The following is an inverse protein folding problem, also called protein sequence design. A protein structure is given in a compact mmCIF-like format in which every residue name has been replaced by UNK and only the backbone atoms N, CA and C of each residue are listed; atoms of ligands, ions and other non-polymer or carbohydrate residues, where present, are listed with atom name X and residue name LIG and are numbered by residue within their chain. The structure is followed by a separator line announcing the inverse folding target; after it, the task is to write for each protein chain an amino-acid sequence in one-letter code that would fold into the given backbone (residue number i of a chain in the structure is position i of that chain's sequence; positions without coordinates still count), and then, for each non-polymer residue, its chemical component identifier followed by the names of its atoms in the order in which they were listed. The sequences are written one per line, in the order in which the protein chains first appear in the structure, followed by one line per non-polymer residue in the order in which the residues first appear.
data_IF_248163679961
#
_entry.id   IF_248163679961
#
_cell.length_a   1.000
_cell.length_b   1.000
_cell.length_c   1.000
_cell.angle_alpha   90.00
_cell.angle_beta   90.00
_cell.angle_gamma   90.00
#
_symmetry.space_group_name_H-M   'P 1'
#
loop_
_entity.id
_entity.type
_entity.pdbx_description
1 polymer ?
#
# COMPACT_ATOMS: atom_id res chain seq x y z
N UNK A 1 -11.93 -31.60 -7.10
CA UNK A 1 -12.10 -30.64 -7.95
C UNK A 1 -11.30 -29.50 -6.78
N UNK A 2 -10.07 -29.17 -6.97
CA UNK A 2 -9.63 -27.92 -6.19
C UNK A 2 -10.09 -26.86 -6.02
N UNK A 3 -11.13 -26.28 -4.84
CA UNK A 3 -11.38 -25.00 -4.79
C UNK A 3 -10.33 -23.98 -4.63
N UNK A 4 -9.71 -22.83 -5.19
CA UNK A 4 -8.93 -21.98 -5.01
C UNK A 4 -9.38 -21.00 -3.93
N UNK A 5 -8.70 -21.20 -2.78
CA UNK A 5 -9.32 -20.83 -1.44
C UNK A 5 -8.09 -19.16 -1.28
N UNK A 6 -8.71 -18.36 -1.33
CA UNK A 6 -7.64 -17.06 -1.10
C UNK A 6 -7.71 -16.61 0.38
N UNK A 7 -6.60 -16.35 0.69
CA UNK A 7 -6.30 -16.12 2.26
C UNK A 7 -7.17 -14.37 1.86
N UNK A 8 -7.02 -14.09 3.47
CA UNK A 8 -7.83 -12.95 3.76
C UNK A 8 -6.82 -12.43 4.95
N UNK A 9 -6.91 -10.73 4.85
CA UNK A 9 -6.06 -9.57 5.70
C UNK A 9 -7.08 -9.60 6.92
N UNK A 10 -6.59 -10.59 7.88
CA UNK A 10 -7.20 -10.38 8.92
C UNK A 10 -7.27 -9.81 9.84
N UNK A 11 -7.56 -8.91 11.24
CA UNK A 11 -7.40 -7.58 11.97
C UNK A 11 -5.96 -7.97 12.25
N UNK A 12 -5.60 -9.43 12.89
CA UNK A 12 -4.48 -9.59 13.01
C UNK A 12 -3.15 -9.87 12.26
N UNK A 13 -3.57 -9.59 10.95
CA UNK A 13 -2.84 -9.66 10.19
C UNK A 13 -2.23 -7.85 9.63
N UNK A 14 -2.86 -7.46 9.76
CA UNK A 14 -3.52 -5.98 9.38
C UNK A 14 -2.46 -5.25 10.55
N UNK A 15 -2.53 -5.70 11.47
CA UNK A 15 -2.09 -5.78 13.09
C UNK A 15 -0.67 -5.46 12.47
N UNK A 16 0.50 -6.96 12.49
CA UNK A 16 1.26 -7.35 11.71
C UNK A 16 2.00 -6.08 11.37
N UNK A 17 1.32 -5.97 10.04
CA UNK A 17 1.88 -5.01 8.73
C UNK A 17 2.03 -3.93 9.02
N UNK A 18 1.50 -2.98 10.05
CA UNK A 18 1.59 -1.71 10.63
C UNK A 18 2.79 -1.73 11.61
N UNK A 19 2.63 -2.64 12.08
CA UNK A 19 4.03 -2.16 13.37
C UNK A 19 5.07 -2.86 12.90
N UNK A 20 5.36 -3.83 11.73
CA UNK A 20 6.38 -4.15 11.51
C UNK A 20 7.07 -3.03 9.97
N UNK A 21 6.02 -2.31 9.77
CA UNK A 21 6.30 -1.13 8.54
C UNK A 21 6.81 -0.30 9.60
N UNK A 22 6.48 0.10 10.29
CA UNK A 22 6.60 1.16 11.62
C UNK A 22 8.22 0.59 12.37
N UNK A 23 8.36 -0.20 12.35
CA UNK A 23 9.35 -0.90 12.94
C UNK A 23 10.63 -0.58 12.16
N UNK A 24 10.24 -1.32 11.11
CA UNK A 24 11.55 -0.59 9.86
C UNK A 24 11.46 0.60 9.19
N UNK A 25 10.69 1.16 9.58
CA UNK A 25 10.69 2.76 9.35
C UNK A 25 11.88 2.99 10.42
N UNK A 26 11.36 3.03 11.54
CA UNK A 26 12.36 3.27 12.93
C UNK A 26 13.83 2.59 12.73
N UNK A 27 13.84 1.24 12.15
CA UNK A 27 15.16 1.29 12.08
C UNK A 27 15.99 1.90 11.03
N UNK A 28 15.64 1.93 9.64
CA UNK A 28 16.39 2.96 8.54
C UNK A 28 15.86 4.54 9.07
N UNK A 29 15.50 4.69 10.14
CA UNK A 29 15.63 6.32 10.26
C UNK A 29 14.99 7.42 9.86
N UNK A 30 13.74 7.03 9.28
CA UNK A 30 13.13 7.50 8.11
C UNK A 30 12.02 8.59 8.67
N UNK A 31 11.30 9.69 8.21
CA UNK A 31 10.30 10.54 8.81
C UNK A 31 9.20 9.37 9.58
N UNK A 32 8.33 9.71 10.39
CA UNK A 32 7.19 9.17 10.88
C UNK A 32 6.08 9.13 9.70
N UNK A 33 5.89 8.35 9.76
CA UNK A 33 4.62 7.79 9.02
C UNK A 33 3.32 7.43 8.81
N UNK A 34 2.10 7.21 7.59
CA UNK A 34 0.91 6.72 7.84
C UNK A 34 1.11 5.27 7.07
N UNK A 35 0.71 4.66 7.90
CA UNK A 35 0.52 3.01 7.15
C UNK A 35 -1.25 2.81 7.04
N UNK A 36 -1.60 2.72 5.75
CA UNK A 36 -2.95 2.11 5.92
C UNK A 36 -3.21 0.74 5.32
N UNK A 37 -3.68 0.07 5.69
CA UNK A 37 -3.92 -1.32 5.03
C UNK A 37 -5.54 -1.74 4.29
N UNK A 38 -5.68 -2.01 3.05
CA UNK A 38 -6.70 -2.16 2.94
C UNK A 38 -6.92 -3.83 2.53
N UNK A 39 -7.94 -4.34 2.45
CA UNK A 39 -8.55 -5.53 2.40
C UNK A 39 -8.99 -6.13 1.02
N UNK A 40 -9.13 -7.21 0.47
CA UNK A 40 -9.82 -7.73 -0.42
C UNK A 40 -10.80 -7.17 -0.90
N UNK A 41 -11.65 -6.31 -0.28
CA UNK A 41 -12.53 -5.55 -0.90
C UNK A 41 -11.91 -4.12 -1.50
N UNK A 42 -10.94 -3.83 -1.44
CA UNK A 42 -10.56 -2.22 -1.39
C UNK A 42 -11.02 -1.44 0.05
N UNK A 43 -11.30 -1.91 1.21
CA UNK A 43 -12.09 -1.23 2.26
C UNK A 43 -10.80 -1.20 3.11
N UNK A 44 -10.62 -0.24 4.13
CA UNK A 44 -9.72 0.03 5.13
C UNK A 44 -10.01 -0.63 5.74
N UNK A 45 -8.72 -1.60 6.21
CA UNK A 45 -9.19 -2.91 7.56
C UNK A 45 -8.73 -2.53 8.73
N UNK A 46 -7.67 -1.52 8.46
CA UNK A 46 -6.65 -1.10 9.51
C UNK A 46 -5.73 0.61 8.90
N UNK A 47 -5.74 1.55 9.47
CA UNK A 47 -4.77 2.53 9.53
C UNK A 47 -4.08 2.90 11.22
N UNK A 48 -2.65 3.36 11.27
CA UNK A 48 -2.37 3.78 11.99
C UNK A 48 -1.33 4.70 11.74
N UNK A 49 -1.32 6.22 12.14
CA UNK A 49 -0.29 7.64 12.04
C UNK A 49 0.85 7.89 13.25
N UNK A 50 1.95 7.51 13.10
CA UNK A 50 2.99 7.84 14.31
C UNK A 50 2.70 9.22 14.37
N UNK A 51 3.29 9.80 15.69
CA UNK A 51 2.98 11.09 16.09
C UNK A 51 3.87 12.19 14.98
N UNK A 52 3.26 13.22 15.11
CA UNK A 52 3.18 14.15 14.64
C UNK A 52 3.34 14.47 12.60
N UNK A 53 2.54 13.61 12.64
CA UNK A 53 2.73 14.15 11.01
C UNK A 53 0.92 14.51 10.83
N UNK A 54 0.96 15.38 9.49
CA UNK A 54 0.03 15.76 9.22
C UNK A 54 -0.82 15.14 9.18
N UNK A 55 -2.51 15.47 8.43
CA UNK A 55 -3.46 14.87 8.45
C UNK A 55 -3.56 14.62 6.46
N UNK A 56 -2.64 15.84 5.68
CA UNK A 56 -2.71 15.03 4.21
C UNK A 56 -1.38 13.59 4.64
N UNK A 57 -1.16 12.79 5.17
CA UNK A 57 -0.58 12.03 4.99
C UNK A 57 -0.96 10.98 5.10
N UNK A 58 -2.23 10.40 5.74
CA UNK A 58 -3.40 9.74 5.45
C UNK A 58 -4.53 9.11 3.64
N UNK A 59 -4.24 10.76 3.82
CA UNK A 59 -4.87 10.73 1.93
C UNK A 59 -4.12 10.24 1.19
N UNK A 60 -2.58 10.45 1.16
CA UNK A 60 -1.67 10.23 0.36
C UNK A 60 -1.77 8.60 0.66
N UNK A 61 -0.95 8.06 1.72
CA UNK A 61 -1.06 6.63 2.04
C UNK A 61 -2.21 6.11 1.76
N UNK A 62 -3.15 6.04 1.71
CA UNK A 62 -4.44 5.62 1.09
C UNK A 62 -4.33 5.44 -0.58
N UNK A 63 -4.29 7.13 -0.71
CA UNK A 63 -4.11 6.88 -2.55
C UNK A 63 -3.97 5.92 -3.31
N UNK A 64 -2.68 5.48 -2.20
CA UNK A 64 -1.43 5.04 -2.89
C UNK A 64 -1.56 3.31 -3.25
N UNK A 65 -2.39 3.22 -1.77
CA UNK A 65 -2.74 1.96 -1.33
C UNK A 65 -4.13 1.84 -2.72
N UNK A 66 -5.27 2.53 -2.66
CA UNK A 66 -6.95 2.02 -3.41
C UNK A 66 -5.65 2.56 -4.64
N UNK A 67 -4.93 3.22 -5.16
CA UNK A 67 -4.61 3.02 -6.88
C UNK A 67 -3.55 2.08 -7.13
N UNK A 68 -2.92 1.10 -6.11
CA UNK A 68 -2.59 0.04 -6.16
C UNK A 68 -3.67 -1.69 -6.30
N UNK A 69 -4.68 -1.09 -5.32
CA UNK A 69 -5.36 -2.19 -5.53
C UNK A 69 -6.65 -1.64 -6.52
N UNK A 70 -7.14 -0.92 -6.58
CA UNK A 70 -7.86 -0.89 -8.05
C UNK A 70 -7.51 -0.53 -9.42
N UNK A 71 -6.30 -0.69 -9.17
CA UNK A 71 -5.79 -1.01 -10.36
C UNK A 71 -4.89 -2.33 -11.05
N UNK A 72 -4.90 -2.89 -9.59
CA UNK A 72 -3.98 -4.38 -9.87
C UNK A 72 -3.09 -4.58 -10.03
N UNK A 73 -1.94 -3.36 -9.96
CA UNK A 73 -0.42 -2.98 -9.67
C UNK A 73 0.27 -2.31 -8.62
N UNK A 74 0.89 -2.71 -8.09
CA UNK A 74 1.87 -1.57 -7.15
C UNK A 74 1.90 -0.63 -7.88
N UNK A 75 1.86 1.03 -6.45
CA UNK A 75 2.27 1.97 -7.00
C UNK A 75 3.36 2.51 -8.17
N UNK A 76 4.35 1.94 -7.86
CA UNK A 76 5.93 2.01 -8.61
C UNK A 76 5.41 1.70 -10.24
N UNK A 77 4.71 0.92 -10.59
CA UNK A 77 3.94 0.45 -11.88
C UNK A 77 3.21 2.04 -12.30
N UNK A 78 2.32 2.15 -11.38
CA UNK A 78 1.33 3.42 -11.85
C UNK A 78 2.27 4.81 -12.23
N UNK A 79 3.65 5.09 -10.99
CA UNK A 79 4.39 6.02 -11.27
C UNK A 79 5.45 5.50 -12.66
N UNK A 80 5.23 4.91 -13.23
CA UNK A 80 6.17 4.44 -14.66
C UNK A 80 4.94 4.70 -15.48
N UNK A 81 3.65 4.44 -15.34
CA UNK A 81 2.99 4.62 -16.24
C UNK A 81 2.63 5.95 -16.09
N UNK A 82 2.63 7.01 -15.56
CA UNK A 82 2.80 8.63 -15.35
C UNK A 82 3.62 9.05 -16.24
N UNK A 83 4.66 8.27 -15.76
CA UNK A 83 5.87 9.22 -17.06
C UNK A 83 5.80 9.41 -18.36
N UNK A 84 4.89 8.10 -18.75
CA UNK A 84 4.72 7.50 -20.01
C UNK A 84 3.21 7.89 -20.56
N UNK A 85 2.94 7.69 -19.69
CA UNK A 85 1.17 8.01 -20.49
C UNK A 85 0.13 8.93 -19.36
N UNK A 86 0.94 10.47 -19.14
CA UNK A 86 0.42 11.40 -17.89
C UNK A 86 -1.37 11.21 -18.08
N UNK A 87 -1.55 11.31 -19.71
CA UNK A 87 -2.79 11.47 -19.59
C UNK A 87 -4.08 10.23 -19.06
N UNK A 88 -3.52 9.22 -19.16
CA UNK A 88 -4.28 8.08 -19.11
C UNK A 88 -4.32 8.25 -17.05
N UNK A 89 -3.41 8.05 -16.45
CA UNK A 89 -3.25 8.10 -14.66
C UNK A 89 -4.30 9.68 -14.43
N UNK A 90 -4.20 10.69 -15.28
CA UNK A 90 -5.00 12.03 -14.86
C UNK A 90 -6.57 11.54 -14.97
N UNK A 91 -6.96 10.56 -16.17
CA UNK A 91 -8.07 10.43 -16.34
C UNK A 91 -8.49 9.62 -14.96
N UNK A 92 -7.83 8.72 -14.81
CA UNK A 92 -8.13 7.69 -13.90
C UNK A 92 -7.90 7.96 -12.60
N UNK A 93 -6.77 9.00 -12.05
CA UNK A 93 -7.68 9.80 -10.67
C UNK A 93 -8.67 10.86 -10.79
N UNK A 94 -9.00 11.10 -11.77
CA UNK A 94 -10.40 11.84 -11.79
C UNK A 94 -11.57 10.66 -11.54
N UNK A 95 -11.44 9.74 -12.28
CA UNK A 95 -12.54 8.47 -12.10
C UNK A 95 -12.09 8.29 -10.47
N UNK A 96 -11.14 7.85 -9.51
CA UNK A 96 -11.25 7.26 -8.06
C UNK A 96 -11.32 8.78 -7.57
N UNK A 97 -11.96 10.17 -7.54
CA UNK A 97 -12.04 11.06 -7.02
C UNK A 97 -10.53 11.21 -6.29
N UNK A 98 -9.48 11.50 -6.97
CA UNK A 98 -8.64 12.04 -6.37
C UNK A 98 -7.97 10.82 -5.80
N UNK A 99 -8.53 9.50 -5.12
CA UNK A 99 -7.73 8.74 -4.14
C UNK A 99 -7.02 7.69 -4.97
N UNK A 100 -6.09 7.83 -5.67
CA UNK A 100 -5.41 7.35 -6.29
C UNK A 100 -3.75 8.39 -6.72
N UNK A 101 -2.84 7.75 -5.89
CA UNK A 101 -1.47 8.22 -5.82
C UNK A 101 -0.56 7.66 -6.31
N UNK A 102 0.01 8.18 -7.81
CA UNK A 102 1.22 7.63 -8.90
C UNK A 102 2.47 7.62 -8.17
N UNK A 103 3.09 7.01 -7.25
CA UNK A 103 3.82 6.98 -6.78
C UNK A 103 4.58 6.04 -5.59
N UNK A 104 5.37 5.53 -5.81
CA UNK A 104 6.05 4.58 -4.67
C UNK A 104 5.78 4.45 -3.48
N UNK A 105 5.15 3.32 -2.45
CA UNK A 105 5.03 3.35 -1.46
C UNK A 105 3.19 2.34 -1.19
N UNK A 106 2.69 2.37 -2.30
CA UNK A 106 0.96 1.76 -2.60
C UNK A 106 1.49 0.03 -3.34
N UNK A 107 1.97 -0.72 -2.20
CA UNK A 107 2.14 -2.30 -2.74
C UNK A 107 1.13 -3.23 -2.14
N UNK A 108 0.33 -3.64 -3.49
CA UNK A 108 -0.35 -5.35 -3.18
C UNK A 108 0.09 -6.22 -2.58
N UNK A 109 -0.33 -6.94 -1.73
CA UNK A 109 -0.61 -8.00 -0.63
C UNK A 109 -1.30 -8.94 -1.71
N UNK A 110 -0.07 -10.34 -1.50
CA UNK A 110 -0.27 -11.39 -2.38
C UNK A 110 -0.09 -12.24 -1.41
N UNK A 111 -0.93 -13.58 -1.61
CA UNK A 111 -1.12 -14.42 -0.67
C UNK A 111 -0.09 -15.48 -1.62
N UNK A 112 -0.08 -16.94 -0.66
CA UNK A 112 1.15 -17.71 -1.67
C UNK A 112 0.51 -18.84 -3.02
N UNK A 113 -0.82 -18.28 -3.44
CA UNK A 113 -1.41 -19.04 -4.42
C UNK A 113 -1.30 -17.97 -5.30
N UNK A 114 -0.74 -16.37 -4.93
CA UNK A 114 -0.65 -15.17 -6.30
C UNK A 114 -1.64 -14.15 -6.26
N UNK A 115 -2.82 -14.49 -5.01
CA UNK A 115 -3.41 -13.68 -5.34
C UNK A 115 -4.02 -11.98 -4.35
N UNK A 116 -4.26 -11.70 -5.41
CA UNK A 116 -4.14 -9.89 -4.67
C UNK A 116 -5.26 -10.16 -3.74
N UNK A 117 -5.14 -10.05 -2.40
CA UNK A 117 -5.86 -10.29 -1.18
C UNK A 117 -5.48 -8.53 -0.56
N UNK A 118 -5.51 -7.69 -1.30
CA UNK A 118 -4.78 -6.20 -0.60
C UNK A 118 -3.92 -5.59 -1.02
N UNK A 119 -4.07 -4.26 0.00
CA UNK A 119 -3.07 -3.44 -0.35
C UNK A 119 -2.14 -2.81 0.79
N UNK A 120 -0.73 -2.41 1.08
CA UNK A 120 -0.58 -1.32 1.63
C UNK A 120 -0.59 0.36 1.43
N UNK A 121 -0.30 1.13 1.58
CA UNK A 121 -0.28 2.31 1.23
C UNK A 121 0.97 3.03 2.68
N UNK A 122 1.95 3.83 2.46
CA UNK A 122 2.66 4.27 3.38
C UNK A 122 2.85 5.86 2.82
N UNK A 123 2.73 7.29 3.68
CA UNK A 123 3.63 8.00 3.52
C UNK A 123 4.00 8.82 4.44
N UNK A 124 5.05 9.34 4.10
CA UNK A 124 6.25 10.19 5.18
C UNK A 124 7.50 10.70 5.03
N UNK A 125 8.38 9.75 4.45
CA UNK A 125 9.39 10.00 4.04
C UNK A 125 9.62 9.90 2.12
N UNK A 126 10.54 9.78 1.99
CA UNK A 126 10.33 9.91 0.34
C UNK A 126 9.66 8.33 0.25
N UNK A 127 9.39 8.65 -1.27
CA UNK A 127 8.23 7.21 -1.73
C UNK A 127 8.81 6.36 -1.88
N UNK A 128 10.04 5.88 -2.09
CA UNK A 128 11.10 5.15 -2.38
C UNK A 128 11.50 4.31 -0.76
N UNK A 129 11.67 5.33 0.09
CA UNK A 129 11.47 5.11 1.71
C UNK A 129 10.30 4.16 1.91
N UNK A 130 8.98 4.82 2.16
CA UNK A 130 7.77 4.40 2.22
C UNK A 130 7.43 2.69 1.17
N UNK A 131 8.26 2.76 0.09
CA UNK A 131 8.00 1.19 -0.21
C UNK A 131 8.69 0.19 0.78
N UNK A 132 9.97 0.79 1.02
CA UNK A 132 10.64 -0.22 2.02
C UNK A 132 9.91 -0.65 3.08
N UNK A 133 9.29 0.28 3.89
CA UNK A 133 8.92 0.27 4.87
C UNK A 133 7.51 -0.97 4.93
N UNK A 134 7.10 -0.87 3.63
CA UNK A 134 5.51 -1.17 3.37
C UNK A 134 6.03 -2.95 2.69
N UNK A 135 6.81 -3.32 2.16
CA UNK A 135 7.35 -4.45 1.94
C UNK A 135 7.84 -4.88 2.92
N UNK A 136 8.53 -4.60 4.38
CA UNK A 136 8.89 -5.33 5.58
C UNK A 136 7.68 -5.79 6.07
N UNK A 137 6.50 -4.87 6.29
CA UNK A 137 5.42 -5.18 7.03
C UNK A 137 4.69 -6.15 6.18
N UNK A 138 4.55 -6.55 5.03
CA UNK A 138 3.66 -7.31 4.46
C UNK A 138 4.50 -8.57 4.31
N UNK A 139 5.67 -8.71 4.90
CA UNK A 139 7.00 -9.92 4.97
C UNK A 139 6.34 -10.42 5.82
N UNK A 140 6.63 -10.05 6.94
CA UNK A 140 6.68 -9.81 8.11
C UNK A 140 5.11 -10.64 8.69
N UNK A 141 3.96 -10.27 8.00
CA UNK A 141 3.04 -10.62 8.48
C UNK A 141 2.52 -11.91 7.25
N UNK A 142 3.92 -12.74 6.28
CA UNK A 142 3.45 -13.79 5.83
C UNK A 142 3.38 -13.81 4.45
N UNK A 143 3.16 -12.42 3.84
CA UNK A 143 2.48 -12.24 2.32
C UNK A 143 3.86 -12.04 1.86
N UNK A 144 3.38 -11.79 0.21
CA UNK A 144 4.33 -11.41 -0.82
C UNK A 144 3.87 -9.93 -1.29
N UNK A 145 4.95 -8.94 -0.76
CA UNK A 145 4.83 -7.94 -1.44
C UNK A 145 4.92 -7.98 -2.81
N UNK A 146 4.30 -6.68 -3.62
CA UNK A 146 3.90 -6.42 -5.13
C UNK A 146 4.19 -5.11 -5.24
N UNK A 147 5.36 -4.67 -5.57
CA UNK A 147 5.95 -3.05 -5.95
C UNK A 147 5.03 -2.47 -6.97
N UNK A 148 4.92 -3.10 -8.07
CA UNK A 148 4.61 -2.66 -9.44
C UNK A 148 5.88 -3.18 -10.48
#
# INVERSE_FOLDING_TARGET
MSEIIMEHITLEKANLIIQNSIKKAREIKINHIMVVVLDHRGAIKACLGEDGISSLRFKIAHGKANGAFQMGMGSRALFNRAEQQAYFINAINTLTNGELVPVPGGVLIRDKNNNIIGSVGISGDTSDNDEIAAISGIEAAGFKPDVG
#
